data_IF_705653962673
#
_entry.id   IF_705653962673
#
_cell.length_a   1.000
_cell.length_b   1.000
_cell.length_c   1.000
_cell.angle_alpha   90.00
_cell.angle_beta   90.00
_cell.angle_gamma   90.00
#
_symmetry.space_group_name_H-M   'P 1'
#
loop_
_entity.id
_entity.type
_entity.pdbx_description
1 polymer ?
#
# COMPACT_ATOMS: atom_id res chain seq x y z
N UNK A 1 -5.09 14.50 22.00
CA UNK A 1 -4.05 14.12 21.20
C UNK A 1 -4.69 12.56 20.21
N UNK A 2 -4.24 12.78 19.21
CA UNK A 2 -4.42 11.30 18.50
C UNK A 2 -3.22 10.75 18.67
N UNK A 3 -3.59 9.39 18.65
CA UNK A 3 -2.24 8.62 18.35
C UNK A 3 -3.25 7.61 17.75
N UNK A 4 -1.73 7.30 17.15
CA UNK A 4 -1.52 6.13 16.08
C UNK A 4 -0.63 5.11 16.11
N UNK A 5 -1.41 3.63 15.85
CA UNK A 5 -0.19 2.76 15.79
C UNK A 5 -0.54 1.92 15.00
N UNK A 6 0.75 1.21 14.54
CA UNK A 6 0.88 0.40 13.51
C UNK A 6 0.96 -1.37 13.94
N UNK A 7 0.04 -1.86 13.13
CA UNK A 7 0.64 -3.43 13.43
C UNK A 7 0.25 -3.97 12.08
N UNK A 8 0.81 -5.25 11.88
CA UNK A 8 1.10 -6.23 11.22
C UNK A 8 -0.25 -6.62 10.97
N UNK A 9 -1.14 -6.58 9.72
CA UNK A 9 -2.76 -7.43 9.59
C UNK A 9 -2.36 -8.76 9.44
N UNK A 10 -3.60 -9.29 9.97
CA UNK A 10 -4.56 -10.69 10.00
C UNK A 10 -5.39 -10.63 9.56
N UNK A 11 -5.75 -11.75 9.27
CA UNK A 11 -6.88 -12.59 8.15
C UNK A 11 -8.34 -11.65 8.62
N UNK A 12 -8.12 -11.27 9.71
CA UNK A 12 -9.26 -10.91 10.66
C UNK A 12 -9.93 -9.49 10.43
N UNK A 13 -8.74 -8.54 10.13
CA UNK A 13 -8.98 -7.25 9.41
C UNK A 13 -9.39 -7.51 8.37
N UNK A 14 -9.44 -8.50 7.40
CA UNK A 14 -9.65 -8.51 5.67
C UNK A 14 -10.93 -7.38 5.43
N UNK A 15 -12.17 -7.50 6.34
CA UNK A 15 -13.54 -7.03 6.07
C UNK A 15 -12.74 -5.25 6.06
N UNK A 16 -12.48 -4.80 7.31
CA UNK A 16 -11.80 -3.36 6.93
C UNK A 16 -10.92 -2.58 6.04
N UNK A 17 -9.92 -3.61 5.73
CA UNK A 17 -8.81 -3.41 4.62
C UNK A 17 -10.07 -3.31 3.34
N UNK A 18 -10.30 -4.17 2.97
CA UNK A 18 -11.09 -4.61 2.01
C UNK A 18 -12.06 -3.08 1.68
N UNK A 19 -12.68 -2.47 2.64
CA UNK A 19 -13.34 -1.18 2.76
C UNK A 19 -12.69 -0.26 2.31
N UNK A 20 -11.55 -0.51 2.71
CA UNK A 20 -9.86 0.68 2.14
C UNK A 20 -9.29 1.05 0.88
N UNK A 21 -9.60 -0.51 0.50
CA UNK A 21 -9.03 -0.84 -0.89
C UNK A 21 -10.04 0.03 -2.05
N UNK A 22 -11.38 0.09 -1.18
CA UNK A 22 -12.44 1.05 -2.50
C UNK A 22 -12.00 2.06 -2.59
N UNK A 23 -12.39 2.84 -1.18
CA UNK A 23 -11.88 3.92 -1.08
C UNK A 23 -10.45 4.23 -1.87
N UNK A 24 -9.37 3.38 -2.03
CA UNK A 24 -8.74 4.07 -2.64
C UNK A 24 -8.47 3.81 -3.95
N UNK A 25 -9.22 2.58 -4.65
CA UNK A 25 -9.52 2.70 -6.52
C UNK A 25 -10.46 3.60 -6.50
N UNK A 26 -11.51 4.13 -5.62
CA UNK A 26 -12.26 5.62 -6.31
C UNK A 26 -11.66 6.60 -6.02
N UNK A 27 -10.74 6.95 -5.27
CA UNK A 27 -10.15 7.82 -5.38
C UNK A 27 -9.30 8.25 -6.38
N UNK A 28 -8.77 7.30 -6.91
CA UNK A 28 -8.21 6.94 -8.25
C UNK A 28 -8.95 7.46 -9.55
N UNK A 29 -10.03 6.93 -9.55
CA UNK A 29 -10.73 6.77 -10.40
C UNK A 29 -11.57 8.33 -10.67
N UNK A 30 -11.38 8.53 -9.59
CA UNK A 30 -12.11 9.93 -9.49
C UNK A 30 -11.14 11.17 -10.03
N UNK A 31 -10.15 11.08 -8.94
CA UNK A 31 -8.95 11.89 -9.96
C UNK A 31 -8.63 12.04 -11.01
N UNK A 32 -8.37 10.95 -11.90
CA UNK A 32 -8.09 10.72 -13.06
C UNK A 32 -9.13 10.66 -14.23
N UNK A 33 -10.55 10.71 -13.80
CA UNK A 33 -11.58 10.31 -14.95
C UNK A 33 -11.90 9.40 -15.35
N UNK A 34 -11.50 8.57 -15.07
CA UNK A 34 -11.56 7.26 -15.54
C UNK A 34 -11.74 5.97 -15.20
N UNK A 35 -12.66 5.20 -15.67
CA UNK A 35 -13.16 3.98 -14.70
C UNK A 35 -11.75 2.96 -14.98
N UNK A 36 -10.36 2.68 -14.45
CA UNK A 36 -9.67 1.73 -14.54
C UNK A 36 -9.81 0.21 -13.46
N UNK A 37 -10.21 0.48 -12.64
CA UNK A 37 -10.59 -1.02 -11.82
C UNK A 37 -11.51 -0.96 -11.73
N UNK A 38 -11.82 -2.61 -11.78
CA UNK A 38 -13.60 -3.39 -11.63
C UNK A 38 -12.84 -3.45 -9.77
N UNK A 39 -13.84 -3.03 -8.85
CA UNK A 39 -14.11 -3.50 -7.03
C UNK A 39 -15.02 -4.24 -7.73
N UNK A 40 -14.59 -5.27 -6.01
CA UNK A 40 -15.78 -6.38 -5.44
C UNK A 40 -15.65 -6.34 -4.40
N UNK A 41 -16.68 -5.88 -3.09
CA UNK A 41 -15.75 -6.00 -1.68
C UNK A 41 -15.62 -7.44 -1.14
N UNK A 42 -16.60 -8.13 -2.02
CA UNK A 42 -16.63 -9.71 -1.13
C UNK A 42 -15.35 -10.28 -2.00
N UNK A 43 -15.48 -10.33 -3.30
CA UNK A 43 -14.04 -10.67 -3.82
C UNK A 43 -12.46 -10.11 -3.64
N UNK A 44 -12.60 -9.00 -2.89
CA UNK A 44 -11.17 -8.67 -2.56
C UNK A 44 -11.25 -8.69 -1.20
N UNK A 45 -12.15 -8.88 -0.22
CA UNK A 45 -12.33 -9.94 1.23
C UNK A 45 -11.34 -11.22 1.18
N UNK A 46 -11.90 -12.11 0.44
CA UNK A 46 -11.34 -13.23 0.45
C UNK A 46 -9.93 -13.24 -0.25
N UNK A 47 -10.07 -12.15 -1.62
CA UNK A 47 -8.35 -12.18 -1.93
C UNK A 47 -7.40 -11.93 -0.76
N UNK A 48 -7.90 -11.04 0.20
CA UNK A 48 -7.26 -10.20 1.00
C UNK A 48 -6.60 -11.88 2.06
N UNK A 49 -7.88 -12.57 2.26
CA UNK A 49 -7.14 -13.26 3.35
C UNK A 49 -6.91 -14.75 3.15
N UNK A 50 -6.49 -14.91 1.55
CA UNK A 50 -6.15 -15.91 0.66
C UNK A 50 -4.62 -15.26 1.08
N UNK A 51 -4.26 -13.55 0.54
CA UNK A 51 -3.18 -13.23 0.51
C UNK A 51 -2.30 -13.24 1.55
N UNK A 52 -3.34 -13.16 2.10
CA UNK A 52 -2.35 -12.80 3.86
C UNK A 52 -2.22 -14.12 4.33
N UNK A 53 -2.90 -15.27 4.46
CA UNK A 53 -2.87 -16.63 4.78
C UNK A 53 -1.66 -17.27 4.56
N UNK A 54 -1.59 -17.08 3.15
CA UNK A 54 -0.61 -17.58 2.11
C UNK A 54 0.47 -17.04 2.14
N UNK A 55 0.84 -15.65 2.74
CA UNK A 55 2.36 -15.13 3.22
C UNK A 55 2.10 -14.23 1.52
N UNK A 56 1.30 -14.28 0.21
CA UNK A 56 1.96 -13.76 -0.91
C UNK A 56 1.31 -11.84 -0.65
N UNK A 57 0.61 -11.70 0.26
CA UNK A 57 1.07 -9.91 0.77
C UNK A 57 1.29 -9.82 2.13
N UNK A 58 2.22 -8.68 2.37
CA UNK A 58 2.88 -8.38 3.65
C UNK A 58 1.73 -7.22 3.85
N UNK A 59 1.09 -7.01 4.85
CA UNK A 59 -0.07 -5.77 5.32
C UNK A 59 -0.11 -5.22 6.43
N UNK A 60 0.34 -4.00 6.70
CA UNK A 60 0.27 -2.95 8.24
C UNK A 60 -0.59 -1.96 7.79
N UNK A 61 -1.55 -2.36 9.06
CA UNK A 61 -2.20 -1.53 8.96
C UNK A 61 -2.19 -0.08 10.32
N UNK A 62 -2.68 1.14 10.13
CA UNK A 62 -2.93 1.91 11.13
C UNK A 62 -4.11 1.82 11.41
N UNK A 63 -4.07 2.13 12.76
CA UNK A 63 -4.82 1.83 13.91
C UNK A 63 -5.27 3.68 14.66
N UNK A 64 -6.18 4.01 14.63
CA UNK A 64 -6.52 5.73 15.71
C UNK A 64 -6.98 4.74 16.89
N UNK A 65 -6.14 5.01 17.91
CA UNK A 65 -6.21 4.40 19.63
C UNK A 65 -7.36 4.59 20.09
N UNK A 66 -8.07 6.17 19.49
CA UNK A 66 -9.34 6.74 20.43
C UNK A 66 -10.13 6.00 19.43
N UNK A 67 -10.94 5.96 18.58
CA UNK A 67 -11.56 5.45 17.90
C UNK A 67 -11.66 3.90 17.88
N UNK A 68 -10.50 2.97 18.11
CA UNK A 68 -10.02 1.90 17.58
C UNK A 68 -10.54 1.32 15.73
N UNK A 69 -10.12 2.18 15.54
CA UNK A 69 -10.29 2.17 13.78
C UNK A 69 -9.30 1.84 13.01
N UNK A 70 -9.18 1.40 12.22
CA UNK A 70 -8.51 0.88 10.75
C UNK A 70 -8.37 2.75 10.18
N UNK A 71 -7.17 2.83 9.80
CA UNK A 71 -7.39 4.37 9.18
C UNK A 71 -6.45 4.42 8.18
N UNK A 72 -5.70 3.57 7.72
CA UNK A 72 -5.06 3.60 6.60
C UNK A 72 -4.20 1.86 6.46
N UNK A 73 -3.54 1.72 5.54
CA UNK A 73 -3.24 0.84 5.55
C UNK A 73 -1.73 0.74 4.51
N UNK A 74 -0.66 -0.44 4.19
CA UNK A 74 0.07 -0.98 3.35
C UNK A 74 -0.14 -1.98 2.81
N UNK A 75 0.12 -2.52 1.51
CA UNK A 75 0.30 -3.85 1.23
C UNK A 75 1.94 -3.81 0.16
N UNK A 76 2.40 -5.39 0.30
CA UNK A 76 3.48 -5.43 -0.43
C UNK A 76 3.48 -6.71 -0.67
N UNK A 77 3.98 -7.03 -1.99
CA UNK A 77 4.57 -8.76 -1.97
C UNK A 77 5.79 -8.18 -2.20
N UNK A 78 6.65 -9.64 -2.15
CA UNK A 78 7.94 -10.08 -2.30
C UNK A 78 8.39 -10.33 -3.77
N UNK A 79 9.39 -9.69 -4.35
CA UNK A 79 9.42 -10.03 -6.18
C UNK A 79 11.05 -10.50 -5.98
N UNK A 80 11.58 -11.41 -6.54
CA UNK A 80 12.97 -11.46 -7.08
C UNK A 80 13.46 -11.30 -8.05
N UNK A 81 14.22 -10.81 -8.46
CA UNK A 81 15.03 -10.50 -9.52
C UNK A 81 16.62 -10.68 -9.80
N UNK A 82 17.14 -10.87 -10.82
CA UNK A 82 18.82 -11.34 -10.77
C UNK A 82 19.07 -9.66 -10.56
N UNK A 83 18.59 -8.75 -11.33
CA UNK A 83 19.42 -7.26 -11.32
C UNK A 83 19.10 -6.90 -10.28
N UNK A 84 18.26 -7.14 -9.34
CA UNK A 84 18.05 -6.62 -8.15
C UNK A 84 18.73 -6.91 -6.95
N UNK A 85 19.47 -7.93 -7.54
CA UNK A 85 20.64 -8.61 -6.59
C UNK A 85 19.78 -9.74 -5.23
N UNK A 86 18.55 -10.16 -5.54
CA UNK A 86 17.66 -11.36 -4.91
C UNK A 86 16.26 -10.32 -4.97
N UNK A 87 16.12 -10.99 -3.63
CA UNK A 87 14.31 -10.65 -2.63
C UNK A 87 14.21 -8.60 -2.48
N UNK A 88 13.31 -8.35 -2.95
CA UNK A 88 12.89 -7.23 -3.10
C UNK A 88 11.16 -6.83 -2.64
N UNK A 89 10.99 -5.70 -1.66
CA UNK A 89 9.50 -5.77 -1.63
C UNK A 89 9.08 -5.07 -2.61
N UNK A 90 7.47 -4.73 -3.19
CA UNK A 90 7.04 -4.14 -3.95
C UNK A 90 5.27 -3.34 -3.33
N UNK A 91 5.18 -2.10 -3.23
CA UNK A 91 4.20 -1.70 -2.28
C UNK A 91 3.68 -1.46 -3.08
N UNK A 92 2.38 -2.01 -3.18
CA UNK A 92 1.15 -2.50 -4.46
C UNK A 92 0.02 -1.40 -4.05
N UNK A 93 -0.20 -1.12 -2.59
CA UNK A 93 -1.36 -0.27 -2.19
C UNK A 93 -1.09 0.50 -0.98
N UNK A 94 -0.87 1.62 -1.01
CA UNK A 94 -0.95 2.70 0.11
C UNK A 94 -2.17 3.68 0.40
N UNK A 95 -3.19 3.67 1.40
CA UNK A 95 -4.19 4.42 1.98
C UNK A 95 -3.98 5.17 3.48
N UNK A 96 -4.26 6.04 3.28
CA UNK A 96 -4.66 7.14 4.67
C UNK A 96 -5.92 7.40 4.53
N UNK A 97 -7.02 7.39 5.41
CA UNK A 97 -8.40 8.26 5.25
C UNK A 97 -7.91 9.75 4.66
N UNK A 98 -8.79 10.29 4.14
CA UNK A 98 -8.70 11.63 4.60
C UNK A 98 -8.43 12.61 5.26
N UNK A 99 -9.39 12.36 6.53
CA UNK A 99 -9.00 13.05 7.61
C UNK A 99 -8.06 12.87 8.16
N UNK A 100 -7.12 11.59 7.98
CA UNK A 100 -6.17 11.43 8.92
C UNK A 100 -4.71 11.83 8.28
N UNK A 101 -4.52 12.27 6.88
CA UNK A 101 -3.57 12.62 6.05
C UNK A 101 -2.92 13.90 6.81
N UNK A 102 -1.55 14.14 6.58
CA UNK A 102 -0.72 14.92 6.51
C UNK A 102 -0.30 15.32 8.34
N UNK A 103 -0.23 13.39 8.77
CA UNK A 103 0.01 13.23 10.21
C UNK A 103 1.43 12.83 10.42
N UNK A 104 1.83 12.19 8.73
CA UNK A 104 2.94 11.18 9.47
C UNK A 104 2.38 9.72 9.28
N UNK A 105 1.47 9.75 9.11
CA UNK A 105 0.44 7.94 9.35
C UNK A 105 1.29 7.44 7.85
N UNK A 106 1.24 8.07 6.88
CA UNK A 106 1.63 6.92 6.10
C UNK A 106 3.10 6.84 5.97
N UNK A 107 4.22 7.78 5.77
CA UNK A 107 5.28 7.90 7.18
C UNK A 107 5.98 6.44 7.85
N UNK A 108 5.17 6.31 8.85
CA UNK A 108 4.90 5.13 10.15
C UNK A 108 4.63 4.21 8.85
N UNK A 109 3.69 3.77 8.07
CA UNK A 109 3.14 2.47 7.45
C UNK A 109 4.59 2.47 6.43
N UNK A 110 5.11 3.26 5.91
CA UNK A 110 6.36 3.04 5.25
C UNK A 110 7.36 2.60 6.02
N UNK A 111 7.65 2.98 7.27
CA UNK A 111 8.70 2.38 8.22
C UNK A 111 8.52 1.36 8.51
N UNK A 112 7.25 1.10 9.19
CA UNK A 112 7.08 -0.37 9.40
C UNK A 112 7.46 -1.57 8.48
N UNK A 113 6.91 -1.59 7.13
CA UNK A 113 7.29 -1.85 5.65
C UNK A 113 8.55 -2.22 5.82
N UNK A 114 9.48 -0.84 6.26
CA UNK A 114 11.14 -1.18 5.58
C UNK A 114 11.83 -1.98 7.13
N UNK A 115 11.33 -2.29 7.98
CA UNK A 115 12.23 -2.93 8.99
C UNK A 115 11.79 -4.41 8.68
N UNK A 116 10.28 -4.86 8.11
CA UNK A 116 10.00 -5.66 8.13
C UNK A 116 11.02 -6.31 6.75
N UNK A 117 11.21 -5.64 5.96
CA UNK A 117 11.76 -5.57 4.65
C UNK A 117 13.31 -6.13 4.99
N UNK A 118 13.93 -5.17 6.13
CA UNK A 118 15.31 -5.43 6.68
C UNK A 118 15.18 -7.10 7.17
N UNK A 119 13.95 -7.20 8.01
CA UNK A 119 14.09 -8.80 8.54
C UNK A 119 14.25 -9.24 7.59
N UNK A 120 13.37 -9.46 6.63
CA UNK A 120 13.52 -10.77 4.97
C UNK A 120 14.74 -10.45 4.40
N UNK A 121 15.52 -9.28 4.17
CA UNK A 121 16.74 -9.20 3.49
C UNK A 121 16.33 -8.85 2.44
N UNK A 122 15.40 -7.81 1.69
CA UNK A 122 15.15 -7.24 0.67
C UNK A 122 15.88 -6.30 0.48
N UNK A 123 16.94 -6.08 -0.40
CA UNK A 123 17.80 -5.16 -0.93
C UNK A 123 17.12 -3.96 -1.28
N UNK A 124 15.86 -3.76 -1.94
CA UNK A 124 15.08 -2.05 -2.24
C UNK A 124 13.83 -2.80 -1.86
N UNK A 125 12.94 -1.83 -1.64
CA UNK A 125 11.25 -1.38 -1.73
C UNK A 125 11.45 -0.48 -2.89
N UNK A 126 10.28 -1.01 -3.78
CA UNK A 126 9.79 -0.34 -5.30
C UNK A 126 8.10 0.04 -4.82
N UNK A 127 7.97 1.14 -5.91
CA UNK A 127 6.72 1.41 -5.70
C UNK A 127 5.82 2.48 -6.97
N UNK A 128 5.47 1.85 -7.57
CA UNK A 128 4.76 3.06 -8.64
C UNK A 128 3.48 3.65 -8.29
N UNK A 129 3.36 5.05 -8.89
CA UNK A 129 2.98 6.03 -8.29
C UNK A 129 1.42 5.75 -9.28
N UNK A 130 0.40 6.19 -8.96
CA UNK A 130 -0.94 6.34 -9.77
C UNK A 130 -0.79 7.41 -10.61
N UNK A 131 -1.47 7.54 -11.65
CA UNK A 131 -1.22 8.74 -12.99
C UNK A 131 -0.61 9.93 -12.73
N UNK A 132 0.35 10.63 -12.85
CA UNK A 132 1.09 11.74 -13.19
C UNK A 132 -0.14 12.64 -14.80
N UNK A 133 -0.30 14.06 -14.10
CA UNK A 133 0.13 14.48 -12.84
C UNK A 133 -0.60 14.80 -11.52
N UNK A 134 -2.24 13.98 -11.79
CA UNK A 134 -3.00 14.14 -11.17
C UNK A 134 -2.57 13.69 -9.38
N UNK A 135 -1.18 12.70 -9.60
CA UNK A 135 -0.68 12.27 -8.05
C UNK A 135 0.62 12.77 -8.14
N UNK A 136 1.20 13.99 -8.33
CA UNK A 136 2.37 14.79 -8.28
C UNK A 136 2.27 14.80 -6.49
N UNK A 137 1.46 14.99 -5.83
CA UNK A 137 1.81 15.29 -4.64
C UNK A 137 2.24 14.07 -4.04
N UNK A 138 1.93 12.18 -4.44
CA UNK A 138 2.34 11.30 -4.14
C UNK A 138 3.57 11.14 -4.55
N UNK A 139 3.49 11.74 -6.12
CA UNK A 139 5.36 11.24 -5.97
C UNK A 139 6.13 12.32 -5.43
N UNK A 140 5.69 13.65 -4.49
CA UNK A 140 6.81 13.99 -3.93
C UNK A 140 6.71 13.78 -2.83
N UNK A 141 5.75 13.16 -1.98
CA UNK A 141 5.43 12.31 -0.66
C UNK A 141 6.79 11.31 -0.80
N UNK A 142 6.65 10.59 -1.74
CA UNK A 142 7.69 8.76 -2.29
C UNK A 142 8.89 10.11 -2.16
N UNK A 143 9.18 10.82 -2.92
CA UNK A 143 10.52 11.15 -2.91
C UNK A 143 11.03 11.95 -1.70
N UNK A 144 9.90 12.47 -0.91
CA UNK A 144 10.64 12.83 0.60
C UNK A 144 10.45 12.06 1.74
N UNK A 145 10.07 10.61 1.29
CA UNK A 145 10.45 9.56 2.12
C UNK A 145 11.75 8.50 1.34
N UNK A 146 12.71 8.76 0.74
CA UNK A 146 13.65 8.47 0.09
C UNK A 146 13.67 7.42 -1.05
N UNK A 147 12.82 7.60 -1.86
CA UNK A 147 12.13 7.22 -3.06
C UNK A 147 12.80 8.19 -4.15
N UNK A 148 13.48 7.42 -5.18
CA UNK A 148 13.88 8.41 -6.40
C UNK A 148 13.17 7.55 -7.33
N UNK A 149 12.65 8.33 -8.89
CA UNK A 149 12.37 7.55 -9.81
C UNK A 149 13.22 6.58 -10.56
N UNK A 150 12.88 5.62 -10.79
CA UNK A 150 13.95 4.68 -11.54
C UNK A 150 13.33 4.19 -12.54
N UNK A 151 14.13 4.04 -14.00
CA UNK A 151 14.06 4.02 -15.09
C UNK A 151 12.49 2.64 -15.44
N UNK A 152 12.80 3.07 -16.74
CA UNK A 152 11.69 2.03 -17.59
C UNK A 152 10.09 2.63 -17.60
N UNK A 153 9.42 2.17 -17.87
CA UNK A 153 7.85 2.04 -18.31
C UNK A 153 7.42 0.77 -17.77
N UNK A 154 6.06 1.02 -16.97
CA UNK A 154 5.18 -0.32 -17.11
C UNK A 154 4.56 -0.42 -18.22
N UNK A 155 4.29 -1.78 -19.03
CA UNK A 155 3.94 -2.13 -19.31
C UNK A 155 2.86 -3.52 -19.02
N UNK A 156 1.41 -3.32 -19.41
CA UNK A 156 0.83 -4.73 -19.18
C UNK A 156 -0.06 -5.51 -20.25
N UNK A 157 -0.49 -6.85 -20.31
CA UNK A 157 -1.25 -7.61 -21.35
C UNK A 157 -1.85 -8.30 -20.09
N UNK A 158 -3.59 -7.80 -20.68
CA UNK A 158 -4.58 -8.68 -20.24
C UNK A 158 -4.57 -10.11 -20.76
N UNK A 159 -4.57 -11.37 -20.27
CA UNK A 159 -4.30 -12.70 -20.95
C UNK A 159 -5.46 -13.17 -20.59
#
# INVERSE_FOLDING_TARGET
MQKTIIFRAIKDQSDAIAILVGELLQEIMDRIGIDVFHFDLEETKERLVDFIESEKNFVFIAIDELSNQIIGFVSSYEGYALYAEGAFGTMAELYVKPSYRSQGIGKMLIQALKDYGDQRGWKRLEVTTPPLPQFDATLSFYEREGFEISGGRKLKRVL
#
